data_IF_017479721860
#
_entry.id   IF_017479721860
#
_cell.length_a   1.000
_cell.length_b   1.000
_cell.length_c   1.000
_cell.angle_alpha   90.00
_cell.angle_beta   90.00
_cell.angle_gamma   90.00
#
_symmetry.space_group_name_H-M   'P 1'
#
loop_
_entity.id
_entity.type
_entity.pdbx_description
1 polymer ?
#
# COMPACT_ATOMS: atom_id res chain seq x y z
N UNK A 1 -14.93 8.34 34.91
CA UNK A 1 -15.13 7.22 33.93
C UNK A 1 -15.25 7.17 33.25
N UNK A 2 -14.92 8.20 31.90
CA UNK A 2 -14.94 8.23 30.67
C UNK A 2 -13.31 8.38 30.22
N UNK A 3 -13.08 7.26 29.26
CA UNK A 3 -11.72 7.29 28.67
C UNK A 3 -11.53 8.20 27.99
N UNK A 4 -10.91 9.34 27.19
CA UNK A 4 -10.46 9.99 26.81
C UNK A 4 -9.86 8.95 25.19
N UNK A 5 -10.88 8.74 24.32
CA UNK A 5 -10.03 8.30 23.07
C UNK A 5 -9.57 9.06 22.39
N UNK A 6 -8.06 9.27 22.25
CA UNK A 6 -7.75 10.01 21.33
C UNK A 6 -7.57 9.78 19.88
N UNK A 7 -9.04 10.38 19.16
CA UNK A 7 -9.14 10.07 17.65
C UNK A 7 -8.21 10.66 17.23
N UNK A 8 -7.32 10.72 16.50
CA UNK A 8 -6.17 11.03 16.46
C UNK A 8 -6.58 11.56 14.87
N UNK A 9 -6.68 12.41 14.58
CA UNK A 9 -7.31 13.27 13.37
C UNK A 9 -6.20 12.93 11.89
N UNK A 10 -6.67 12.70 10.83
CA UNK A 10 -6.23 13.02 9.54
C UNK A 10 -5.38 11.16 9.26
N UNK A 11 -4.90 10.08 9.42
CA UNK A 11 -4.99 9.64 8.18
C UNK A 11 -6.04 8.96 7.52
N UNK A 12 -6.59 9.30 6.77
CA UNK A 12 -6.79 8.46 5.37
C UNK A 12 -6.19 7.25 5.11
N UNK A 13 -6.89 6.34 5.67
CA UNK A 13 -6.02 5.13 5.61
C UNK A 13 -6.29 5.00 4.09
N UNK A 14 -5.47 5.25 3.34
CA UNK A 14 -5.30 4.47 2.11
C UNK A 14 -4.97 2.92 1.79
N UNK A 15 -5.74 2.50 2.54
CA UNK A 15 -5.29 0.43 3.19
C UNK A 15 -6.45 0.48 1.59
N UNK A 16 -6.17 -0.69 0.67
CA UNK A 16 -6.48 -0.85 -0.55
C UNK A 16 -6.71 -2.36 -0.03
N UNK A 17 -7.45 -3.68 -0.56
CA UNK A 17 -7.70 -4.50 -0.58
C UNK A 17 -6.75 -5.08 -1.95
N UNK A 18 -5.85 -6.11 -2.11
CA UNK A 18 -5.33 -6.14 -3.12
C UNK A 18 -6.58 -6.81 -4.21
N UNK A 19 -7.37 -7.74 -3.49
CA UNK A 19 -8.62 -8.61 -4.64
C UNK A 19 -9.27 -7.12 -5.19
N UNK A 20 -9.95 -6.64 -4.79
CA UNK A 20 -10.39 -5.51 -5.01
C UNK A 20 -9.64 -4.33 -6.44
N UNK A 21 -8.56 -4.35 -5.94
CA UNK A 21 -7.52 -3.94 -7.13
C UNK A 21 -7.39 -4.62 -8.13
N UNK A 22 -7.58 -6.16 -7.97
CA UNK A 22 -7.43 -7.40 -9.00
C UNK A 22 -8.95 -7.45 -9.56
N UNK A 23 -9.96 -6.77 -9.31
CA UNK A 23 -11.24 -7.15 -9.42
C UNK A 23 -11.42 -6.74 -11.45
N UNK A 24 -11.67 -8.54 -11.58
CA UNK A 24 -11.92 -8.55 -13.46
C UNK A 24 -10.38 -8.62 -14.24
N UNK A 25 -9.15 -8.67 -13.38
CA UNK A 25 -8.22 -9.06 -13.60
C UNK A 25 -7.73 -10.68 -14.34
N UNK A 26 -7.36 -11.12 -15.22
CA UNK A 26 -6.66 -12.59 -15.73
C UNK A 26 -5.44 -12.81 -14.46
N UNK A 27 -5.31 -14.37 -13.99
CA UNK A 27 -4.57 -14.69 -13.29
C UNK A 27 -3.63 -13.92 -13.86
N UNK A 28 -3.14 -13.92 -14.93
CA UNK A 28 -1.67 -13.66 -15.20
C UNK A 28 -1.49 -11.80 -15.18
N UNK A 29 -2.70 -10.82 -15.20
CA UNK A 29 -2.43 -9.65 -14.83
C UNK A 29 -2.24 -9.61 -13.36
N UNK A 30 -2.44 -10.14 -12.33
CA UNK A 30 -2.95 -9.85 -11.37
C UNK A 30 -1.66 -10.87 -10.61
N UNK A 31 -0.64 -11.83 -11.25
CA UNK A 31 0.46 -12.10 -10.92
C UNK A 31 1.69 -11.29 -11.27
N UNK A 32 1.28 -10.09 -12.14
CA UNK A 32 1.69 -8.92 -12.84
C UNK A 32 1.92 -7.70 -11.56
N UNK A 33 0.89 -8.13 -11.41
CA UNK A 33 0.37 -6.61 -10.51
C UNK A 33 0.82 -7.04 -9.16
N UNK A 34 0.87 -8.13 -8.64
CA UNK A 34 1.08 -8.55 -7.42
C UNK A 34 3.08 -8.74 -7.41
N UNK A 35 3.42 -9.08 -8.37
CA UNK A 35 4.84 -8.93 -8.54
C UNK A 35 5.72 -7.71 -8.40
N UNK A 36 4.93 -6.80 -9.07
CA UNK A 36 4.98 -5.29 -8.94
C UNK A 36 5.17 -4.55 -7.19
N UNK A 37 3.72 -5.00 -6.51
CA UNK A 37 3.65 -4.66 -5.75
C UNK A 37 4.84 -5.13 -4.17
N UNK A 38 5.35 -6.20 -4.72
CA UNK A 38 6.62 -6.49 -4.30
C UNK A 38 7.70 -6.02 -4.16
N UNK A 39 8.17 -5.85 -5.12
CA UNK A 39 8.75 -4.47 -5.86
C UNK A 39 8.62 -3.57 -4.97
N UNK A 40 7.63 -3.22 -5.35
CA UNK A 40 7.49 -1.40 -4.69
C UNK A 40 7.85 -1.83 -3.33
N UNK A 41 7.37 -2.93 -2.38
CA UNK A 41 7.28 -2.95 -1.03
C UNK A 41 9.24 -3.09 -0.85
N UNK A 42 9.60 -4.04 -1.82
CA UNK A 42 10.87 -3.32 -1.20
C UNK A 42 11.40 -1.81 -1.12
N UNK A 43 11.61 -1.37 -1.85
CA UNK A 43 11.35 -0.02 -2.53
C UNK A 43 10.98 0.99 -1.05
N UNK A 44 10.10 0.15 -0.33
CA UNK A 44 9.74 1.28 0.82
C UNK A 44 8.55 2.13 0.24
N UNK A 45 8.08 2.00 -0.84
CA UNK A 45 6.84 2.48 -1.68
C UNK A 45 5.61 2.16 -0.91
N UNK A 46 5.51 0.66 -0.79
CA UNK A 46 4.33 0.81 -0.29
C UNK A 46 4.81 -0.47 0.72
N UNK A 47 3.61 -0.74 1.69
CA UNK A 47 3.66 -2.06 2.53
C UNK A 47 2.59 -2.90 2.30
N UNK A 48 2.49 -3.96 2.00
CA UNK A 48 1.82 -5.30 1.99
C UNK A 48 1.66 -5.60 3.41
N UNK A 49 0.10 -6.21 3.70
CA UNK A 49 0.05 -6.82 4.89
C UNK A 49 -0.93 -7.35 5.02
N UNK A 50 -0.68 -8.96 5.73
CA UNK A 50 -1.53 -9.66 5.38
C UNK A 50 -1.91 -11.06 6.84
N UNK A 51 -2.87 -10.73 7.67
CA UNK A 51 -3.58 -10.63 9.24
C UNK A 51 -3.00 -12.15 9.10
N UNK A 52 -3.55 -12.99 8.32
CA UNK A 52 -3.43 -14.39 8.17
C UNK A 52 -2.96 -14.94 7.52
N UNK A 53 -2.50 -16.26 7.37
CA UNK A 53 -2.35 -17.56 6.31
C UNK A 53 -3.24 -17.16 4.78
N UNK A 54 -3.20 -16.82 3.57
CA UNK A 54 -4.04 -17.29 2.32
C UNK A 54 -5.43 -16.02 2.66
N UNK A 55 -5.15 -15.02 3.50
CA UNK A 55 -6.51 -14.20 4.18
C UNK A 55 -5.81 -12.90 2.97
N UNK A 56 -6.95 -11.88 3.05
CA UNK A 56 -7.05 -10.79 1.97
C UNK A 56 -5.33 -9.95 2.16
N UNK A 57 -5.22 -9.59 1.56
CA UNK A 57 -3.62 -8.51 1.14
C UNK A 57 -4.31 -7.49 0.95
N UNK A 58 -3.33 -6.45 1.88
CA UNK A 58 -3.97 -4.93 2.19
C UNK A 58 -3.27 -4.42 2.01
N UNK A 59 -2.68 -3.47 1.24
CA UNK A 59 -1.96 -2.78 0.67
C UNK A 59 -1.99 -1.11 0.94
N UNK A 60 -0.88 -0.43 1.65
CA UNK A 60 -0.75 1.04 2.01
C UNK A 60 0.64 1.65 1.65
N UNK A 61 0.60 2.85 1.24
CA UNK A 61 1.10 3.34 1.29
C UNK A 61 2.43 3.88 2.36
N UNK A 62 3.60 3.48 1.44
CA UNK A 62 4.91 3.23 2.42
C UNK A 62 5.84 4.81 2.58
N UNK A 63 6.46 4.80 3.57
CA UNK A 63 7.49 6.30 3.63
C UNK A 63 7.73 6.53 2.37
N UNK A 64 8.19 5.66 1.68
CA UNK A 64 9.14 6.55 0.11
C UNK A 64 8.26 6.84 -0.58
N UNK A 65 6.57 6.56 -0.74
CA UNK A 65 5.61 6.65 -1.57
C UNK A 65 5.84 8.03 -2.14
N UNK A 66 5.81 8.89 -1.08
CA UNK A 66 5.53 10.29 -1.39
C UNK A 66 6.67 11.23 -1.58
N UNK A 67 8.05 10.64 -1.58
CA UNK A 67 9.65 10.42 -1.92
C UNK A 67 9.62 10.47 -3.42
N UNK A 68 9.00 9.67 -3.97
CA UNK A 68 8.96 9.86 -5.33
C UNK A 68 8.70 10.88 -6.27
N UNK A 69 7.79 11.78 -5.52
CA UNK A 69 7.03 12.73 -6.01
C UNK A 69 8.44 14.13 -6.00
N UNK A 70 9.72 14.34 -5.33
CA UNK A 70 10.41 15.05 -5.14
C UNK A 70 11.98 14.86 -5.43
N UNK A 71 11.97 13.58 -5.84
CA UNK A 71 13.51 13.13 -6.84
C UNK A 71 13.44 13.35 -8.07
N UNK A 72 12.68 14.65 -8.79
CA UNK A 72 13.07 15.08 -9.64
C UNK A 72 13.15 16.97 -10.04
N UNK A 73 14.04 16.96 -9.20
CA UNK A 73 14.37 18.75 -9.47
C UNK A 73 15.55 18.25 -8.86
N UNK A 74 17.22 17.83 -9.60
CA UNK A 74 18.35 18.62 -9.83
C UNK A 74 19.01 17.38 -10.92
N UNK A 75 18.82 17.46 -12.05
CA UNK A 75 19.70 17.47 -13.21
C UNK A 75 19.72 18.62 -14.18
N UNK A 76 20.53 19.30 -13.85
CA UNK A 76 21.12 20.58 -14.49
C UNK A 76 20.57 21.14 -15.60
#
# INVERSE_FOLDING_TARGET
LKQMVPVNLSKTSLEIELADLCSGNTRMQVARTFHCFLVLQKEGAVSLHQSEPYQDIFVTPGPAFFLLENAKTDDV
#
